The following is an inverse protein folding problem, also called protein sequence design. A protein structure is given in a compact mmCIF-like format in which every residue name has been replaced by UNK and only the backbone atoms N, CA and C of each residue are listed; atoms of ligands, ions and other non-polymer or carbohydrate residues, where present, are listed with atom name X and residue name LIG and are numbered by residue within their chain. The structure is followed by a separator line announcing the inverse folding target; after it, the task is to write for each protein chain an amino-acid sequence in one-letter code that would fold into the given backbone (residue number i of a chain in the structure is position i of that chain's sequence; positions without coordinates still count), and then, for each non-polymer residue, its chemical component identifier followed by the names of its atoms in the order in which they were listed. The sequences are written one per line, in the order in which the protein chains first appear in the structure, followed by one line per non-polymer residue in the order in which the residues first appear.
data_IF_615131292558
#
_entry.id   IF_615131292558
#
_cell.length_a   1.000
_cell.length_b   1.000
_cell.length_c   1.000
_cell.angle_alpha   90.00
_cell.angle_beta   90.00
_cell.angle_gamma   90.00
#
_symmetry.space_group_name_H-M   'P 1'
#
loop_
_entity.id
_entity.type
_entity.pdbx_description
1 polymer ?
#
# COMPACT_ATOMS: atom_id res chain seq x y z
N UNK A 1 0.51 -7.44 14.03
CA UNK A 1 0.70 -6.00 14.45
C UNK A 1 -0.37 -5.46 13.90
N UNK A 2 -1.43 -4.74 14.00
CA UNK A 2 -2.52 -3.64 13.45
C UNK A 2 -1.65 -2.30 14.12
N UNK A 3 -1.64 -1.25 12.49
CA UNK A 3 -1.00 -0.50 12.34
C UNK A 3 -2.38 0.34 11.72
N UNK A 4 -2.20 2.15 12.13
CA UNK A 4 -3.41 2.55 11.68
C UNK A 4 -2.61 3.78 10.14
N UNK A 5 -3.94 3.30 9.43
CA UNK A 5 -3.36 3.78 8.02
C UNK A 5 -2.76 5.35 8.03
N UNK A 6 -3.45 6.26 8.56
CA UNK A 6 -2.84 7.39 8.55
C UNK A 6 -1.61 7.75 9.67
N UNK A 7 -1.03 6.97 10.06
CA UNK A 7 0.26 6.76 10.35
C UNK A 7 1.12 6.14 9.60
N UNK A 8 0.98 5.44 8.78
CA UNK A 8 1.61 4.70 7.49
C UNK A 8 1.90 5.81 6.45
N UNK A 9 0.87 6.99 6.30
CA UNK A 9 0.31 7.35 5.31
C UNK A 9 1.59 8.50 5.74
N UNK A 10 1.52 8.59 6.54
CA UNK A 10 2.62 10.04 7.30
C UNK A 10 4.12 9.53 7.31
N UNK A 11 4.32 8.61 7.47
CA UNK A 11 5.96 7.87 8.16
C UNK A 11 5.66 6.04 7.59
N UNK A 12 6.10 5.98 6.52
CA UNK A 12 6.09 5.10 5.58
C UNK A 12 7.06 3.58 6.06
N UNK A 13 7.95 4.64 6.97
CA UNK A 13 9.46 3.64 7.45
C UNK A 13 8.55 3.07 8.75
N UNK A 14 7.39 2.92 9.10
CA UNK A 14 6.73 1.94 10.20
C UNK A 14 6.33 0.37 9.63
N UNK A 15 6.45 0.57 8.28
CA UNK A 15 6.36 -0.57 8.04
C UNK A 15 7.85 -1.48 7.89
N UNK A 16 7.98 -2.33 9.03
CA UNK A 16 8.96 -2.78 10.10
C UNK A 16 9.29 -4.52 9.89
N UNK A 17 7.93 -4.84 9.13
CA UNK A 17 8.09 -6.28 8.75
C UNK A 17 8.26 -6.60 7.73
N UNK A 18 8.24 -8.17 7.66
CA UNK A 18 8.74 -8.59 6.30
C UNK A 18 7.35 -8.84 5.46
N UNK A 19 6.46 -9.04 6.24
CA UNK A 19 4.95 -9.71 5.89
C UNK A 19 4.05 -8.33 6.27
N UNK A 20 3.12 -8.16 5.00
CA UNK A 20 2.34 -6.95 5.54
C UNK A 20 1.21 -7.21 4.92
N UNK A 21 -0.46 -7.30 5.18
CA UNK A 21 -1.58 -7.16 4.49
C UNK A 21 -2.29 -5.73 5.15
N UNK A 22 -2.53 -5.44 3.50
CA UNK A 22 -3.48 -3.85 3.18
C UNK A 22 -4.45 -4.26 2.75
N UNK A 23 -5.85 -4.42 3.62
CA UNK A 23 -7.30 -4.50 2.57
C UNK A 23 -7.92 -3.39 3.22
N UNK A 24 -8.84 -3.18 2.49
CA UNK A 24 -10.38 -2.61 2.26
C UNK A 24 -10.22 -2.40 1.20
N UNK A 25 -11.30 -1.21 0.74
CA UNK A 25 -12.23 -0.70 -0.17
C UNK A 25 -11.13 0.63 -0.87
N UNK A 26 -10.25 1.08 -0.13
CA UNK A 26 -9.93 2.08 -0.47
C UNK A 26 -8.66 1.88 -1.55
N UNK A 27 -8.63 1.36 -2.97
CA UNK A 27 -8.25 1.12 -3.64
C UNK A 27 -6.96 2.26 -4.34
N UNK A 28 -7.08 3.60 -3.94
CA UNK A 28 -6.37 4.46 -4.01
C UNK A 28 -5.22 4.76 -3.04
N UNK A 29 -5.59 4.63 -1.70
CA UNK A 29 -4.52 4.84 -0.93
C UNK A 29 -3.41 3.53 -0.52
N UNK A 30 -4.08 1.90 -1.12
CA UNK A 30 -3.57 1.03 -1.20
C UNK A 30 -2.21 1.21 -2.08
N UNK A 31 -2.75 2.13 -3.54
CA UNK A 31 -1.98 2.61 -4.80
C UNK A 31 -0.95 3.13 -3.97
N UNK A 32 -1.08 4.13 -3.58
CA UNK A 32 -0.39 5.24 -2.46
C UNK A 32 1.06 4.63 -1.53
N UNK A 33 0.76 3.58 -0.84
CA UNK A 33 1.53 2.88 -0.30
C UNK A 33 1.97 2.01 -0.84
N UNK A 34 1.94 1.50 -1.89
CA UNK A 34 2.78 0.72 -3.17
C UNK A 34 3.42 1.50 -3.65
N UNK A 35 3.34 2.58 -4.30
CA UNK A 35 3.95 3.52 -4.91
C UNK A 35 5.24 3.96 -3.76
N UNK A 36 4.79 4.53 -2.44
CA UNK A 36 6.00 4.69 -1.62
C UNK A 36 7.00 3.32 -1.03
N UNK A 37 6.56 2.76 -0.92
CA UNK A 37 7.10 1.45 -0.61
C UNK A 37 8.32 1.17 -1.86
N UNK A 38 7.67 1.23 -3.06
CA UNK A 38 8.82 1.40 -4.29
C UNK A 38 9.92 2.20 -4.07
N UNK A 39 9.09 3.39 -4.04
CA UNK A 39 10.28 4.84 -4.17
C UNK A 39 11.43 4.35 -3.25
N UNK A 40 10.86 3.89 -1.84
CA UNK A 40 11.86 3.96 -0.33
C UNK A 40 12.75 2.69 -0.82
N UNK A 41 12.51 2.09 -2.36
CA UNK A 41 13.37 0.67 -2.03
C UNK A 41 13.51 0.51 -3.85
N UNK A 42 14.39 1.86 -4.41
CA UNK A 42 14.76 1.81 -5.76
C UNK A 42 15.71 0.71 -6.28
N UNK A 43 16.48 0.14 -5.35
CA UNK A 43 17.59 -0.83 -6.05
C UNK A 43 17.03 -2.51 -5.34
N UNK A 44 15.45 -2.88 -4.99
CA UNK A 44 15.26 -4.04 -4.39
C UNK A 44 14.40 -4.18 -6.42
N UNK A 45 14.40 -5.67 -6.25
CA UNK A 45 13.90 -5.62 -7.24
C UNK A 45 12.19 -6.13 -6.65
N UNK A 46 11.19 -6.11 -7.81
CA UNK A 46 10.20 -5.70 -7.74
C UNK A 46 9.39 -7.09 -8.72
N UNK A 47 8.67 -7.58 -7.57
CA UNK A 47 8.21 -8.41 -8.36
C UNK A 47 6.48 -8.60 -7.98
N UNK A 48 5.52 -8.53 -9.05
CA UNK A 48 4.01 -8.43 -8.57
C UNK A 48 3.31 -9.85 -9.39
N UNK A 49 3.07 -10.50 -8.51
CA UNK A 49 1.89 -11.54 -8.89
C UNK A 49 0.55 -11.55 -8.53
N UNK A 50 -0.33 -12.03 -8.93
CA UNK A 50 -1.92 -12.39 -8.21
C UNK A 50 -1.50 -13.46 -7.22
N UNK A 51 -2.43 -14.06 -6.29
CA UNK A 51 -2.74 -15.01 -5.77
C UNK A 51 -3.16 -16.13 -6.03
N UNK A 52 -3.79 -16.15 -7.67
CA UNK A 52 -4.01 -17.61 -8.68
C UNK A 52 -2.79 -17.77 -9.29
N UNK A 53 -1.69 -16.99 -9.27
CA UNK A 53 -0.44 -17.29 -10.00
C UNK A 53 0.56 -17.75 -9.56
N UNK A 54 0.35 -17.61 -7.88
CA UNK A 54 0.78 -18.83 -6.84
C UNK A 54 0.21 -20.06 -6.87
N UNK A 55 -0.94 -19.85 -6.71
CA UNK A 55 -1.75 -21.24 -6.75
C UNK A 55 -1.50 -21.97 -7.45
N UNK A 56 -1.67 -21.53 -9.09
CA UNK A 56 -1.01 -22.23 -9.99
C UNK A 56 -0.04 -22.89 -10.13
N UNK A 57 0.53 -22.21 -9.64
CA UNK A 57 2.45 -22.55 -9.87
C UNK A 57 3.19 -22.73 -8.98
N UNK A 58 2.52 -23.45 -7.20
CA UNK A 58 3.04 -23.18 -5.72
C UNK A 58 4.99 -23.43 -6.23
N UNK A 59 5.08 -24.66 -6.64
CA UNK A 59 6.36 -25.35 -6.84
C UNK A 59 7.56 -24.33 -7.07
N UNK A 60 7.08 -24.08 -8.35
CA UNK A 60 7.90 -22.67 -8.88
C UNK A 60 8.18 -21.53 -7.37
N UNK A 61 7.22 -21.12 -7.36
CA UNK A 61 7.08 -20.09 -5.92
C UNK A 61 7.82 -20.47 -4.58
N UNK A 62 7.52 -21.68 -4.21
CA UNK A 62 8.67 -21.73 -3.06
C UNK A 62 9.80 -21.80 -3.30
N UNK A 63 10.12 -22.83 -4.85
CA UNK A 63 11.88 -22.56 -4.98
C UNK A 63 12.02 -21.21 -5.16
N UNK A 64 11.38 -20.26 -5.69
CA UNK A 64 11.98 -19.00 -5.92
C UNK A 64 12.30 -18.15 -4.26
N UNK A 65 11.05 -18.16 -3.86
CA UNK A 65 11.10 -17.87 -2.43
C UNK A 65 11.86 -18.10 -1.38
N UNK A 66 12.53 -19.44 -1.16
CA UNK A 66 13.16 -20.26 -0.19
C UNK A 66 14.52 -20.33 -1.02
N UNK A 67 14.69 -20.49 -1.93
CA UNK A 67 16.36 -20.77 -2.56
C UNK A 67 16.42 -19.02 -2.50
N UNK A 68 17.77 -18.55 -1.28
CA UNK A 68 18.20 -17.51 -1.08
C UNK A 68 19.11 -17.74 -2.36
N UNK A 69 19.36 -16.86 -3.72
CA UNK A 69 20.28 -16.14 -4.08
C UNK A 69 21.65 -15.97 -3.19
N UNK A 70 22.79 -16.28 -3.74
CA UNK A 70 24.30 -15.67 -3.05
C UNK A 70 24.57 -14.14 -3.55
N UNK A 71 23.77 -13.66 -3.86
CA UNK A 71 24.08 -12.31 -4.45
C UNK A 71 22.49 -11.65 -4.24
N UNK A 72 22.81 -11.45 -2.79
CA UNK A 72 21.39 -10.84 -1.59
C UNK A 72 20.92 -9.63 -2.92
N UNK A 73 20.24 -9.47 -3.92
CA UNK A 73 19.27 -8.22 -4.13
C UNK A 73 17.84 -8.71 -3.43
N UNK A 74 17.64 -7.58 -2.37
CA UNK A 74 16.40 -7.00 -2.06
C UNK A 74 15.09 -7.30 -2.47
N UNK A 75 14.44 -8.79 -2.46
CA UNK A 75 13.11 -8.52 -3.68
C UNK A 75 12.02 -8.39 -2.51
N UNK A 76 11.37 -7.66 -3.32
CA UNK A 76 9.60 -7.40 -3.02
C UNK A 76 8.99 -7.55 -3.69
N UNK A 77 7.43 -8.59 -3.22
CA UNK A 77 7.04 -9.49 -3.47
C UNK A 77 5.47 -8.47 -3.02
N UNK A 78 4.63 -8.23 -4.12
CA UNK A 78 3.29 -7.55 -4.23
C UNK A 78 2.01 -8.41 -4.55
N UNK A 79 1.75 -9.30 -3.71
CA UNK A 79 0.81 -10.10 -3.52
C UNK A 79 -0.91 -9.81 -4.12
N UNK A 80 -1.08 -9.33 -5.31
CA UNK A 80 -2.70 -8.92 -5.55
C UNK A 80 -3.73 -9.83 -5.06
N UNK A 81 -5.42 -9.44 -4.83
CA UNK A 81 -6.19 -10.12 -4.86
C UNK A 81 -6.34 -11.72 -4.06
N UNK A 82 -5.55 -10.86 -2.97
CA UNK A 82 -5.78 -12.18 -1.42
C UNK A 82 -7.27 -12.26 -1.00
N UNK A 83 -7.25 -13.31 -0.88
CA UNK A 83 -8.24 -13.78 0.11
C UNK A 83 -7.35 -14.91 1.07
N UNK A 84 -8.60 -15.82 2.07
CA UNK A 84 -8.08 -16.88 2.49
C UNK A 84 -7.87 -18.37 2.23
N UNK A 85 -7.47 -18.49 1.21
CA UNK A 85 -7.13 -19.66 0.36
C UNK A 85 -5.48 -19.30 -0.18
N UNK A 86 -4.70 -18.38 0.10
CA UNK A 86 -3.43 -18.53 0.18
C UNK A 86 -2.68 -18.42 1.94
N UNK A 87 -3.69 -19.03 2.95
CA UNK A 87 -3.38 -18.11 4.41
C UNK A 87 -2.01 -19.46 4.51
N UNK A 88 -1.86 -20.92 4.38
CA UNK A 88 -1.46 -21.54 4.41
C UNK A 88 -0.02 -21.98 3.61
N UNK A 89 -0.06 -21.21 2.26
CA UNK A 89 1.60 -20.86 1.69
C UNK A 89 1.69 -19.77 2.76
N UNK A 90 1.13 -18.78 3.33
CA UNK A 90 1.85 -17.77 3.71
C UNK A 90 2.11 -18.33 5.51
N UNK A 91 1.84 -19.37 6.16
CA UNK A 91 2.59 -19.95 7.33
C UNK A 91 3.54 -20.65 6.91
N UNK A 92 3.48 -21.09 5.64
CA UNK A 92 4.83 -22.10 5.30
C UNK A 92 5.69 -20.91 5.41
N UNK A 93 5.62 -19.87 4.62
CA UNK A 93 7.19 -19.29 3.87
C UNK A 93 7.28 -18.12 5.35
N UNK A 94 6.50 -17.67 6.29
CA UNK A 94 6.91 -16.52 7.28
C UNK A 94 7.83 -16.97 8.17
N UNK A 95 7.87 -18.24 8.34
CA UNK A 95 9.39 -18.84 9.32
C UNK A 95 10.56 -18.51 8.61
N UNK A 96 10.65 -18.48 7.06
CA UNK A 96 11.21 -18.83 6.53
C UNK A 96 12.02 -17.45 5.72
N UNK A 97 11.20 -16.30 5.99
CA UNK A 97 11.69 -15.63 5.46
C UNK A 97 12.24 -14.63 6.46
N UNK A 98 13.99 -13.67 5.28
CA UNK A 98 14.77 -13.58 6.21
C UNK A 98 15.04 -11.66 5.40
N UNK A 99 15.19 -11.36 4.21
CA UNK A 99 15.25 -10.59 3.86
C UNK A 99 14.48 -9.82 3.08
N UNK A 100 13.66 -10.97 2.18
CA UNK A 100 12.58 -10.75 1.43
C UNK A 100 11.46 -9.59 2.59
N UNK A 101 10.43 -9.00 1.31
CA UNK A 101 9.64 -7.98 1.85
C UNK A 101 8.48 -8.74 0.99
N UNK A 102 7.54 -8.98 2.02
CA UNK A 102 6.10 -9.59 0.92
C UNK A 102 4.64 -8.38 1.75
N UNK A 103 3.94 -7.80 0.16
CA UNK A 103 3.21 -7.15 0.79
C UNK A 103 1.92 -7.99 0.05
N UNK A 104 1.07 -8.26 0.68
CA UNK A 104 -0.59 -8.65 0.35
C UNK A 104 -1.78 -7.97 0.23
N UNK A 105 -2.24 -7.27 -1.03
CA UNK A 105 -3.40 -6.34 -1.37
C UNK A 105 -4.54 -7.34 -1.53
N UNK A 106 -5.43 -7.25 -0.52
CA UNK A 106 -6.65 -7.53 -0.84
C UNK A 106 -7.68 -6.33 -0.87
N UNK A 107 -8.77 -6.91 -1.26
CA UNK A 107 -10.19 -6.09 -0.96
C UNK A 107 -10.54 -6.07 0.52
N UNK A 108 -11.85 -6.04 0.99
CA UNK A 108 -12.70 -5.77 2.05
C UNK A 108 -12.50 -7.54 2.61
N UNK A 109 -12.02 -7.64 3.86
CA UNK A 109 -12.26 -8.81 4.61
C UNK A 109 -12.88 -8.27 5.82
N UNK A 110 -13.85 -9.30 5.42
CA UNK A 110 -14.41 -9.13 7.08
C UNK A 110 -13.77 -9.64 8.56
N UNK A 111 -14.27 -9.58 9.52
CA UNK A 111 -14.22 -10.18 10.91
C UNK A 111 -13.90 -11.34 11.28
N UNK A 112 -14.18 -11.94 10.06
CA UNK A 112 -14.57 -13.72 10.12
C UNK A 112 -13.28 -14.41 9.47
N UNK A 113 -12.49 -13.46 8.20
CA UNK A 113 -11.48 -13.89 7.44
C UNK A 113 -10.61 -14.35 8.65
N UNK A 114 -10.00 -15.66 7.85
CA UNK A 114 -9.08 -16.17 8.28
C UNK A 114 -7.42 -15.75 8.27
N UNK A 115 -7.18 -15.26 7.15
CA UNK A 115 -6.31 -14.24 6.76
C UNK A 115 -5.79 -13.10 7.57
N UNK A 116 -6.92 -12.22 7.63
CA UNK A 116 -6.71 -10.86 8.41
C UNK A 116 -6.66 -11.45 9.71
N UNK A 117 -7.65 -12.11 10.45
CA UNK A 117 -6.88 -12.48 11.73
C UNK A 117 -5.78 -13.08 12.28
N UNK A 118 -5.58 -13.96 11.17
CA UNK A 118 -4.17 -14.18 11.37
C UNK A 118 -2.86 -13.46 11.42
N UNK A 119 -3.38 -12.17 10.86
CA UNK A 119 -1.99 -11.37 10.65
C UNK A 119 -2.37 -10.47 11.51
N UNK A 120 -3.36 -10.18 11.87
CA UNK A 120 -4.17 -9.00 12.94
C UNK A 120 -3.34 -9.93 14.55
N UNK A 121 -3.08 -10.96 14.58
CA UNK A 121 -2.54 -11.89 15.90
C UNK A 121 -1.15 -11.99 16.20
N UNK A 122 -0.45 -12.34 14.42
CA UNK A 122 0.89 -12.79 14.52
C UNK A 122 2.17 -11.35 14.97
N UNK A 123 2.80 -11.48 15.33
CA UNK A 123 3.83 -10.29 16.12
C UNK A 123 4.72 -10.76 14.95
N UNK A 124 5.03 -11.13 13.89
CA UNK A 124 6.23 -11.31 12.71
C UNK A 124 5.30 -10.64 11.55
N UNK A 125 3.75 -10.40 11.40
CA UNK A 125 3.11 -9.85 10.33
C UNK A 125 2.38 -8.11 10.87
N UNK A 126 2.12 -7.39 9.88
CA UNK A 126 2.19 -6.32 9.95
C UNK A 126 0.87 -6.22 9.57
N UNK A 127 -0.62 -5.51 9.52
CA UNK A 127 -1.81 -5.34 8.89
C UNK A 127 -2.26 -3.57 9.19
N UNK A 128 -2.70 -3.17 7.80
CA UNK A 128 -3.24 -1.59 7.51
C UNK A 128 -4.94 -2.11 7.08
N UNK A 129 -5.65 -1.40 8.03
CA UNK A 129 -7.07 -1.32 6.99
C UNK A 129 -6.98 -0.30 6.00
N UNK A 130 -7.38 -0.16 4.98
CA UNK A 130 -6.98 0.97 4.08
C UNK A 130 -8.91 1.02 3.88
N UNK A 131 -9.37 1.62 4.59
CA UNK A 131 -11.06 2.38 4.28
C UNK A 131 -11.43 3.47 3.77
N UNK A 132 -11.94 3.60 3.09
CA UNK A 132 -12.43 4.36 2.51
C UNK A 132 -12.57 6.26 2.99
N UNK A 133 -11.80 7.07 2.53
CA UNK A 133 -11.84 8.37 3.02
C UNK A 133 -13.51 8.72 3.61
N UNK A 134 -13.69 9.70 4.32
CA UNK A 134 -14.29 10.33 4.71
C UNK A 134 -14.15 12.23 4.59
N UNK A 135 -15.50 13.08 4.23
CA UNK A 135 -14.99 13.89 3.71
C UNK A 135 -13.37 14.90 4.71
N UNK A 136 -13.75 14.15 6.16
CA UNK A 136 -12.66 15.01 7.03
C UNK A 136 -11.54 15.15 6.58
N UNK A 137 -11.52 13.59 6.63
CA UNK A 137 -9.72 12.83 6.28
C UNK A 137 -9.31 12.74 4.75
N UNK A 138 -10.32 13.64 3.83
CA UNK A 138 -9.94 13.37 2.62
C UNK A 138 -9.72 15.04 2.26
N UNK A 139 -10.47 16.01 2.91
CA UNK A 139 -9.79 17.80 2.73
C UNK A 139 -8.60 17.27 3.93
N UNK A 140 -8.09 16.98 4.68
CA UNK A 140 -7.35 16.98 5.69
C UNK A 140 -5.70 16.76 4.51
N UNK A 141 -5.84 15.58 3.63
CA UNK A 141 -5.27 14.76 2.23
C UNK A 141 -4.99 16.04 1.58
N UNK A 142 -6.18 16.84 0.94
CA UNK A 142 -5.85 17.98 0.24
C UNK A 142 -4.95 19.28 0.80
N UNK A 143 -5.06 19.26 2.20
CA UNK A 143 -4.85 20.78 2.89
C UNK A 143 -3.04 20.33 2.98
N UNK A 144 -2.66 18.85 3.57
CA UNK A 144 -0.81 18.74 3.83
C UNK A 144 -0.80 18.17 2.52
N UNK A 145 -1.01 18.01 1.31
CA UNK A 145 -0.52 18.33 -0.25
C UNK A 145 -0.59 19.42 -0.36
N UNK A 146 -0.75 20.45 -0.45
CA UNK A 146 -1.18 21.94 -0.84
C UNK A 146 -0.66 22.97 0.28
N UNK A 147 -0.18 22.15 1.35
CA UNK A 147 0.56 23.56 2.20
C UNK A 147 1.72 24.13 2.14
N UNK A 148 1.95 24.08 0.93
CA UNK A 148 3.76 24.61 0.68
C UNK A 148 3.24 25.55 -1.07
N UNK A 149 1.76 25.72 -1.26
CA UNK A 149 1.18 26.59 -2.28
C UNK A 149 0.52 27.71 -1.37
N UNK A 150 0.29 28.90 -2.22
CA UNK A 150 -0.36 30.19 -1.98
C UNK A 150 -1.18 30.20 -2.27
N UNK A 151 -2.37 31.12 -1.71
CA UNK A 151 -3.89 30.78 -2.13
C UNK A 151 -4.79 29.79 -2.04
N UNK A 152 -4.02 28.79 -1.08
CA UNK A 152 -4.93 27.38 -0.35
C UNK A 152 -6.12 27.83 0.52
N UNK A 153 -7.42 28.40 -0.48
CA UNK A 153 -8.51 28.41 0.80
C UNK A 153 -9.88 27.40 0.64
N UNK A 154 -10.38 27.68 1.66
CA UNK A 154 -11.44 26.73 2.23
C UNK A 154 -12.44 26.44 1.08
N UNK A 155 -12.31 27.56 0.14
CA UNK A 155 -13.33 27.45 -1.00
C UNK A 155 -12.77 26.37 -2.80
N UNK A 156 -11.03 26.53 -2.86
CA UNK A 156 -10.31 25.96 -3.15
C UNK A 156 -10.44 24.20 -2.67
N UNK A 157 -10.49 24.07 -1.50
CA UNK A 157 -10.20 22.87 -0.72
C UNK A 157 -11.39 22.23 -1.23
N UNK A 158 -13.01 22.70 -0.79
CA UNK A 158 -14.05 22.36 -1.16
C UNK A 158 -14.30 21.76 -2.64
N UNK A 159 -13.90 22.80 -3.61
CA UNK A 159 -13.99 22.97 -4.81
C UNK A 159 -13.50 21.30 -5.28
N UNK A 160 -12.22 20.88 -4.59
CA UNK A 160 -11.35 20.11 -5.10
C UNK A 160 -11.74 19.23 -4.65
N UNK A 161 -12.54 18.89 -3.43
CA UNK A 161 -12.88 17.09 -2.91
C UNK A 161 -14.23 17.00 -3.40
N UNK A 162 -14.90 18.37 -4.07
CA UNK A 162 -16.13 17.58 -4.15
C UNK A 162 -16.16 17.14 -5.70
N UNK A 163 -15.01 17.66 -6.99
CA UNK A 163 -14.60 17.28 -8.19
C UNK A 163 -14.18 16.01 -7.84
N UNK A 164 -13.38 15.05 -7.00
CA UNK A 164 -12.73 14.15 -6.66
C UNK A 164 -13.57 13.38 -5.83
N UNK A 165 -14.88 13.63 -5.08
CA UNK A 165 -16.04 12.62 -4.89
C UNK A 165 -15.19 11.86 -3.90
N UNK A 166 -14.14 12.11 -2.76
CA UNK A 166 -13.69 11.06 -1.99
C UNK A 166 -12.58 10.12 -2.94
N UNK A 167 -12.44 10.01 -4.29
CA UNK A 167 -11.88 9.22 -4.89
C UNK A 167 -10.24 9.53 -4.68
N UNK A 168 -9.31 8.91 -3.83
CA UNK A 168 -7.78 9.24 -4.15
C UNK A 168 -7.20 9.45 -5.60
N UNK A 169 -7.65 8.44 -6.64
CA UNK A 169 -6.71 8.49 -7.69
C UNK A 169 -7.44 9.40 -8.36
N UNK A 170 -8.48 10.17 -8.15
CA UNK A 170 -8.65 11.66 -8.93
C UNK A 170 -8.63 12.62 -8.60
N UNK A 171 -7.94 12.47 -6.98
CA UNK A 171 -7.68 13.72 -6.16
C UNK A 171 -5.89 13.63 -6.60
N UNK A 172 -5.20 12.59 -6.61
CA UNK A 172 -4.16 12.48 -7.09
C UNK A 172 -3.78 13.14 -8.77
N UNK A 173 -4.80 12.78 -9.60
CA UNK A 173 -4.66 13.72 -10.76
C UNK A 173 -5.03 15.09 -10.73
N UNK A 174 -5.79 15.91 -9.89
CA UNK A 174 -6.07 16.93 -9.99
C UNK A 174 -4.80 17.64 -9.40
N UNK A 175 -4.41 16.58 -8.29
CA UNK A 175 -2.99 17.41 -7.80
C UNK A 175 -1.74 17.74 -8.31
N UNK A 176 -1.69 16.36 -9.40
CA UNK A 176 -0.51 16.18 -10.44
C UNK A 176 -0.61 17.54 -11.72
N UNK A 177 -1.90 18.04 -11.67
CA UNK A 177 -2.32 18.80 -12.71
C UNK A 177 -1.58 20.11 -11.64
N UNK A 178 -2.50 20.63 -10.62
CA UNK A 178 -1.87 21.82 -10.04
C UNK A 178 -0.46 21.90 -10.15
N UNK A 179 0.54 20.95 -9.45
CA UNK A 179 1.34 20.74 -9.15
C UNK A 179 2.34 21.41 -10.62
N UNK A 180 2.19 21.40 -11.90
CA UNK A 180 2.68 21.12 -13.18
C UNK A 180 2.51 22.25 -13.32
N UNK A 181 0.90 22.86 -13.40
CA UNK A 181 0.70 24.62 -13.38
C UNK A 181 1.87 25.30 -12.92
N UNK A 182 1.97 25.48 -11.27
CA UNK A 182 3.06 26.15 -10.42
C UNK A 182 4.17 25.86 -10.79
N UNK A 183 4.79 24.51 -11.06
CA UNK A 183 5.99 24.43 -11.81
C UNK A 183 6.00 25.20 -13.18
N UNK A 184 5.58 25.09 -13.88
CA UNK A 184 5.67 26.25 -14.89
C UNK A 184 5.73 27.49 -14.58
N UNK A 185 4.72 28.49 -14.10
CA UNK A 185 4.91 29.53 -13.62
C UNK A 185 6.33 29.44 -12.65
N UNK A 186 6.54 29.12 -12.12
CA UNK A 186 8.18 28.93 -11.52
C UNK A 186 8.96 29.35 -12.20
N UNK A 187 9.20 28.75 -13.90
CA UNK A 187 10.24 28.94 -14.77
C UNK A 187 10.30 29.94 -15.88
N UNK A 188 8.96 30.57 -15.38
CA UNK A 188 8.28 31.60 -16.36
C UNK A 188 8.88 33.08 -15.78
#
# INVERSE_FOLDING_TARGET
MIYKSYLIEQNINLIDKNLFLFYGENLGLKNELKDKIKFQNKKAEIINLSQDDIINNIDNFFNEVLNISLFDEKKIYFINQVNDKILDIIKIIEPKIDSQKFYLISESLDKRSKIRNYFEKSNNCGVVACYNDNEISFKKIIIDRLKDYKGVTTENINLISDKCNLNRDKLNNELDKIYTFFFREKYR
#
